data_IF_672967931421
#
_entry.id   IF_672967931421
#
_cell.length_a   1.000
_cell.length_b   1.000
_cell.length_c   1.000
_cell.angle_alpha   90.00
_cell.angle_beta   90.00
_cell.angle_gamma   90.00
#
_symmetry.space_group_name_H-M   'P 1'
#
loop_
_entity.id
_entity.type
_entity.pdbx_description
1 polymer ?
#
# COMPACT_ATOMS: atom_id res chain seq x y z
N UNK A 1 19.19 9.37 -8.15
CA UNK A 1 18.59 8.81 -7.34
C UNK A 1 17.71 7.73 -7.51
N UNK A 2 17.64 6.59 -7.20
CA UNK A 2 16.40 5.55 -7.91
C UNK A 2 15.29 5.87 -6.69
N UNK A 3 13.68 6.41 -7.05
CA UNK A 3 13.10 6.31 -6.18
C UNK A 3 12.83 5.04 -5.33
N UNK A 4 11.95 4.77 -3.97
CA UNK A 4 11.47 3.26 -3.15
C UNK A 4 11.03 2.36 -4.42
N UNK A 5 10.43 2.82 -4.99
CA UNK A 5 9.50 2.51 -6.00
C UNK A 5 10.98 1.42 -7.30
N UNK A 6 11.41 2.11 -7.79
CA UNK A 6 12.47 1.84 -8.37
C UNK A 6 13.43 0.63 -7.66
N UNK A 7 13.82 0.72 -6.04
CA UNK A 7 14.65 0.24 -5.78
C UNK A 7 14.06 -1.77 -5.45
N UNK A 8 12.55 -1.26 -5.68
CA UNK A 8 12.01 -3.21 -5.77
C UNK A 8 11.50 -3.52 -7.04
N UNK A 9 12.30 -2.95 -8.27
CA UNK A 9 11.59 -3.27 -9.22
C UNK A 9 10.21 -2.63 -9.99
N UNK A 10 10.16 -1.46 -9.31
CA UNK A 10 8.58 -0.64 -9.99
C UNK A 10 7.49 -1.21 -9.23
N UNK A 11 6.33 -0.79 -9.91
CA UNK A 11 4.80 -0.65 -9.73
C UNK A 11 4.39 -2.03 -9.81
N UNK A 12 5.57 -2.91 -10.85
CA UNK A 12 4.86 -4.20 -11.34
C UNK A 12 4.86 -5.04 -9.59
N UNK A 13 5.87 -5.08 -9.04
CA UNK A 13 6.84 -5.87 -7.76
C UNK A 13 5.42 -5.15 -6.72
N UNK A 14 5.14 -3.69 -6.76
CA UNK A 14 4.18 -3.43 -5.86
C UNK A 14 2.62 -4.42 -6.49
N UNK A 15 1.99 -3.87 -7.55
CA UNK A 15 1.01 -4.71 -8.16
C UNK A 15 0.51 -5.85 -7.73
N UNK A 16 1.52 -6.68 -7.82
CA UNK A 16 2.14 -8.48 -7.92
C UNK A 16 1.63 -8.47 -6.17
N UNK A 17 2.35 -8.31 -5.59
CA UNK A 17 2.19 -8.47 -4.56
C UNK A 17 1.27 -7.82 -3.50
N UNK A 18 0.59 -6.65 -4.17
CA UNK A 18 -0.59 -6.86 -3.34
C UNK A 18 -1.70 -7.40 -3.97
N UNK A 19 -1.99 -7.62 -5.14
CA UNK A 19 -2.55 -9.36 -5.73
C UNK A 19 -3.32 -10.09 -5.07
N UNK A 20 -1.35 -10.87 -5.10
CA UNK A 20 -1.19 -12.01 -4.17
C UNK A 20 -2.00 -12.06 -2.81
N UNK A 21 -2.34 -10.89 -2.28
CA UNK A 21 -2.38 -10.63 -0.43
C UNK A 21 -4.14 -10.79 -0.66
N UNK A 22 -4.56 -10.34 -2.16
CA UNK A 22 -5.74 -10.57 -2.32
C UNK A 22 -6.54 -11.26 -2.77
N UNK A 23 -5.77 -12.28 -3.46
CA UNK A 23 -6.05 -13.58 -3.68
C UNK A 23 -5.89 -14.38 -2.50
N UNK A 24 -5.19 -14.42 -1.60
CA UNK A 24 -4.76 -14.91 -0.21
C UNK A 24 -5.47 -15.04 0.48
N UNK A 25 -6.50 -14.09 0.70
CA UNK A 25 -7.43 -13.61 1.51
C UNK A 25 -8.97 -13.87 1.09
N UNK A 26 -8.87 -13.80 0.04
CA UNK A 26 -9.68 -13.70 -0.84
C UNK A 26 -10.56 -15.60 -1.52
N UNK A 27 -10.01 -16.24 -0.85
CA UNK A 27 -9.81 -17.62 -0.90
C UNK A 27 -11.15 -17.94 0.11
N UNK A 28 -11.15 -17.00 1.29
CA UNK A 28 -11.90 -17.45 2.30
C UNK A 28 -13.28 -16.52 2.19
N UNK A 29 -13.89 -15.71 0.68
CA UNK A 29 -14.64 -14.90 0.78
C UNK A 29 -15.84 -15.00 0.20
N UNK A 30 -17.13 -14.64 0.21
CA UNK A 30 -18.19 -14.69 -0.08
C UNK A 30 -17.83 -14.02 -1.57
N UNK A 31 -18.87 -14.21 -2.51
CA UNK A 31 -19.46 -12.98 -3.84
C UNK A 31 -19.46 -11.48 -3.55
N UNK A 32 -20.18 -11.56 -2.55
CA UNK A 32 -20.15 -10.13 -2.11
C UNK A 32 -18.86 -9.46 -1.75
N UNK A 33 -18.32 -10.17 -0.51
CA UNK A 33 -17.15 -9.55 0.17
C UNK A 33 -15.96 -9.29 -1.57
N UNK A 34 -16.16 -10.28 -2.46
CA UNK A 34 -15.24 -10.04 -3.31
C UNK A 34 -15.18 -8.86 -4.23
N UNK A 35 -16.45 -7.83 -4.07
CA UNK A 35 -16.91 -6.41 -4.88
C UNK A 35 -15.17 -5.84 -4.48
N UNK A 36 -15.94 -5.84 -2.90
CA UNK A 36 -15.29 -4.61 -2.26
C UNK A 36 -14.05 -5.32 -2.10
N UNK A 37 -13.44 -6.13 -1.72
CA UNK A 37 -12.40 -6.62 -1.95
C UNK A 37 -11.09 -6.19 -3.10
N UNK A 38 -11.86 -5.95 -4.58
CA UNK A 38 -11.21 -5.81 -5.65
C UNK A 38 -11.28 -4.31 -5.64
N UNK A 39 -12.55 -3.53 -5.14
CA UNK A 39 -12.02 -1.58 -4.92
C UNK A 39 -10.98 -1.64 -4.28
N UNK A 40 -10.65 -2.42 -2.64
CA UNK A 40 -9.86 -2.51 -1.78
C UNK A 40 -8.35 -2.71 -2.25
N UNK A 41 -8.11 -3.67 -3.13
CA UNK A 41 -7.06 -4.19 -3.87
C UNK A 41 -6.25 -2.87 -5.55
N UNK A 42 -7.38 -2.19 -6.13
CA UNK A 42 -6.85 -1.58 -6.41
C UNK A 42 -6.55 0.35 -5.96
N UNK A 43 -7.14 0.39 -4.88
CA UNK A 43 -6.71 1.34 -4.32
C UNK A 43 -5.55 0.86 -2.76
N UNK A 44 -5.27 0.75 -2.79
CA UNK A 44 -3.76 -0.20 -1.79
C UNK A 44 -2.95 -0.03 -2.88
N UNK A 45 -2.89 -0.78 -4.11
CA UNK A 45 -1.57 -0.86 -4.85
C UNK A 45 -1.44 0.78 -5.30
N UNK A 46 -2.60 1.52 -5.80
CA UNK A 46 -2.48 2.70 -6.32
C UNK A 46 -1.41 3.65 -5.11
N UNK A 47 -2.09 3.55 -3.64
CA UNK A 47 -1.65 4.20 -2.36
C UNK A 47 -0.22 3.45 -2.12
N UNK A 48 0.13 2.62 -2.24
CA UNK A 48 1.90 2.09 -2.00
C UNK A 48 2.58 2.36 -3.48
N UNK A 49 2.12 2.70 -4.57
CA UNK A 49 2.86 2.95 -5.69
C UNK A 49 2.90 4.37 -5.43
N UNK A 50 2.06 5.06 -4.95
CA UNK A 50 2.58 6.31 -4.50
C UNK A 50 3.17 6.93 -3.34
N UNK A 51 3.32 6.51 -2.71
CA UNK A 51 4.01 5.97 -1.22
C UNK A 51 5.42 6.08 -1.53
N UNK A 52 5.63 5.02 -2.52
CA UNK A 52 6.61 4.62 -2.77
C UNK A 52 7.77 5.49 -3.92
N UNK A 53 6.39 6.49 -4.63
CA UNK A 53 7.20 6.83 -5.87
C UNK A 53 8.21 8.46 -5.42
N UNK A 54 8.50 8.61 -6.57
CA UNK A 54 9.35 10.11 -6.33
C UNK A 54 8.35 11.17 -6.90
N UNK A 55 7.26 11.20 -6.56
CA UNK A 55 6.58 12.67 -7.28
C UNK A 55 6.50 13.23 -6.10
N UNK A 56 6.63 14.48 -6.06
CA UNK A 56 6.88 15.57 -5.10
C UNK A 56 5.86 15.34 -4.43
N UNK A 57 6.19 15.90 -2.85
CA UNK A 57 5.53 15.64 -1.71
C UNK A 57 4.33 16.32 -1.80
N UNK A 58 3.88 17.89 -2.38
CA UNK A 58 2.34 18.38 -2.40
C UNK A 58 1.87 17.29 -3.53
N UNK A 59 2.25 16.81 -4.08
CA UNK A 59 1.35 16.14 -5.22
C UNK A 59 0.95 14.68 -4.37
N UNK A 60 1.97 13.99 -3.85
CA UNK A 60 2.04 12.97 -3.08
C UNK A 60 0.62 12.79 -2.08
N UNK A 61 0.84 13.77 -0.71
CA UNK A 61 -0.05 13.97 0.02
C UNK A 61 -1.50 14.43 -0.25
N UNK A 62 -1.77 15.20 -1.19
CA UNK A 62 -3.07 15.49 -1.98
C UNK A 62 -3.53 14.42 -2.21
N UNK A 63 -3.06 13.23 -2.95
CA UNK A 63 -3.36 11.95 -4.03
C UNK A 63 -3.89 11.08 -2.57
N UNK A 64 -2.55 10.79 -1.54
CA UNK A 64 -2.90 10.03 -0.83
C UNK A 64 -4.22 10.35 -0.13
N UNK A 65 -4.19 11.55 0.35
CA UNK A 65 -5.23 11.46 1.15
C UNK A 65 -7.07 11.16 0.50
N UNK A 66 -6.87 11.30 -1.06
CA UNK A 66 -8.08 11.39 -1.34
C UNK A 66 -8.22 8.92 -1.14
N UNK A 67 -6.77 9.08 -1.77
CA UNK A 67 -6.96 7.30 -1.65
C UNK A 67 -7.37 6.75 -0.38
N UNK A 68 -6.58 7.05 0.56
CA UNK A 68 -6.76 6.82 2.38
C UNK A 68 -8.16 6.82 3.03
N UNK A 69 -9.01 7.92 2.58
CA UNK A 69 -10.35 7.66 2.72
C UNK A 69 -11.52 6.64 2.12
N UNK A 70 -10.71 6.40 1.73
CA UNK A 70 -11.74 4.81 0.76
C UNK A 70 -11.11 3.80 1.04
N UNK A 71 -9.86 3.55 2.48
CA UNK A 71 -8.99 2.40 2.37
C UNK A 71 -9.79 2.00 3.81
N UNK A 72 -9.76 0.37 3.84
CA UNK A 72 -10.17 -0.23 5.46
C UNK A 72 -8.80 -0.26 6.16
N UNK A 73 -8.63 0.05 6.91
CA UNK A 73 -7.28 0.36 7.86
C UNK A 73 -6.81 -1.26 8.41
N UNK A 74 -7.84 -2.55 8.73
CA UNK A 74 -7.28 -3.60 9.17
C UNK A 74 -6.68 -4.16 8.48
N UNK A 75 -7.47 -3.84 6.76
CA UNK A 75 -6.71 -4.84 5.22
C UNK A 75 -5.58 -3.92 4.98
N UNK A 76 -5.24 -2.57 5.61
CA UNK A 76 -4.32 -1.93 4.98
C UNK A 76 -2.84 -2.19 6.27
N UNK A 77 -3.03 -2.32 7.58
CA UNK A 77 -2.36 -3.02 8.40
C UNK A 77 -1.97 -3.75 7.24
N UNK A 78 -2.77 -5.07 7.46
CA UNK A 78 -2.37 -6.36 7.08
C UNK A 78 -1.25 -6.83 5.87
N UNK A 79 -1.94 -5.56 4.73
CA UNK A 79 -1.53 -5.74 3.73
C UNK A 79 0.33 -5.06 3.95
N UNK A 80 0.92 -4.55 4.63
CA UNK A 80 1.55 -3.60 4.85
C UNK A 80 2.69 -4.93 5.84
N UNK A 81 2.24 -5.74 6.40
CA UNK A 81 2.62 -6.85 7.25
C UNK A 81 3.10 -8.15 6.08
N UNK A 82 2.11 -8.27 5.33
CA UNK A 82 2.02 -9.18 4.63
C UNK A 82 3.37 -8.97 2.96
N UNK A 83 2.94 -7.48 2.68
CA UNK A 83 4.42 -6.84 1.45
C UNK A 83 6.04 -6.92 2.02
N UNK A 84 5.60 -6.82 3.65
CA UNK A 84 7.27 -6.54 4.14
C UNK A 84 7.52 -7.93 3.85
N UNK A 85 7.07 -9.34 4.43
CA UNK A 85 7.25 -10.56 4.16
C UNK A 85 7.45 -10.78 3.34
N UNK A 86 6.78 -10.27 2.31
CA UNK A 86 7.04 -11.01 0.69
C UNK A 86 7.97 -10.77 0.03
N UNK A 87 8.43 -9.12 0.39
CA UNK A 87 9.56 -8.03 -0.16
C UNK A 87 10.85 -9.14 0.51
N UNK A 88 10.87 -10.00 1.56
CA UNK A 88 12.19 -10.96 2.06
C UNK A 88 12.38 -12.05 1.57
N UNK A 89 11.07 -12.68 1.01
CA UNK A 89 11.13 -13.87 0.37
C UNK A 89 11.47 -13.44 -1.05
N UNK A 90 11.38 -12.42 -1.69
CA UNK A 90 11.42 -12.18 -2.70
C UNK A 90 13.37 -11.83 -3.17
N UNK A 91 13.53 -11.56 -2.25
CA UNK A 91 15.71 -11.65 -1.74
C UNK A 91 15.35 -10.29 -1.54
N UNK A 92 14.84 -9.13 -1.39
CA UNK A 92 15.04 -7.67 -0.90
C UNK A 92 15.70 -7.54 0.30
N UNK A 93 16.51 -6.88 1.41
CA UNK A 93 16.99 -7.16 2.70
C UNK A 93 15.99 -6.65 3.52
N UNK A 94 16.30 -7.26 4.49
CA UNK A 94 14.91 -6.76 5.17
C UNK A 94 14.87 -5.17 5.46
N UNK A 95 16.06 -4.52 5.72
CA UNK A 95 16.35 -3.05 6.12
C UNK A 95 15.53 -2.25 5.58
N UNK A 96 15.49 -2.64 3.74
CA UNK A 96 14.58 -2.10 2.76
C UNK A 96 13.20 -2.28 2.51
N UNK A 97 13.13 -3.79 2.52
CA UNK A 97 11.42 -4.13 2.84
C UNK A 97 10.67 -3.15 4.36
N UNK A 98 11.35 -3.22 5.69
CA UNK A 98 10.51 -2.44 6.63
C UNK A 98 10.85 -1.06 6.08
N UNK A 99 11.90 -0.44 5.61
CA UNK A 99 11.70 1.21 5.16
C UNK A 99 10.73 1.65 4.61
N UNK A 100 9.94 0.61 3.20
CA UNK A 100 9.17 0.77 2.40
C UNK A 100 7.92 0.80 3.29
N UNK A 101 7.75 -0.21 3.83
CA UNK A 101 6.68 -0.72 4.38
C UNK A 101 6.39 0.65 5.99
N UNK A 102 7.27 1.23 6.25
CA UNK A 102 7.33 2.31 7.50
C UNK A 102 7.23 3.74 6.89
N UNK A 103 7.38 3.94 5.42
CA UNK A 103 7.46 4.93 4.49
C UNK A 103 5.81 5.48 4.25
N UNK A 104 5.32 4.11 3.59
CA UNK A 104 3.97 3.65 3.28
C UNK A 104 3.08 4.18 4.23
N UNK A 105 2.88 3.82 5.51
CA UNK A 105 2.51 3.76 6.75
C UNK A 105 2.80 4.97 7.40
N UNK A 106 3.60 5.84 7.35
CA UNK A 106 3.62 7.01 7.79
C UNK A 106 2.84 8.10 7.19
N UNK A 107 3.06 7.91 5.70
CA UNK A 107 2.11 8.66 4.70
C UNK A 107 0.36 8.50 5.04
N UNK A 108 0.11 7.18 5.28
CA UNK A 108 -1.14 7.01 5.84
C UNK A 108 -1.66 7.50 7.29
N UNK A 109 -0.78 6.97 7.95
CA UNK A 109 -0.84 7.81 9.19
C UNK A 109 -1.22 9.25 9.22
N UNK A 110 -0.25 10.43 8.31
CA UNK A 110 -0.56 11.71 7.85
C UNK A 110 -2.01 11.91 7.54
N UNK A 111 -2.25 11.09 6.21
CA UNK A 111 -3.59 11.37 5.97
C UNK A 111 -4.59 11.00 6.90
N UNK A 112 -4.93 9.81 7.97
CA UNK A 112 -5.78 9.99 8.96
C UNK A 112 -5.93 11.07 10.10
N UNK A 113 -4.73 11.32 10.03
CA UNK A 113 -4.75 13.16 11.28
C UNK A 113 -5.14 14.11 10.13
N UNK A 114 -5.07 14.32 9.18
CA UNK A 114 -6.04 15.26 8.42
C UNK A 114 -7.14 15.35 8.25
N UNK A 115 -7.28 14.20 8.12
CA UNK A 115 -8.94 13.44 8.45
C UNK A 115 -9.52 14.06 9.46
N UNK A 116 -9.01 13.22 10.73
CA UNK A 116 -9.58 13.74 11.95
C UNK A 116 -10.05 14.91 12.14
N UNK A 117 -8.67 15.83 11.95
CA UNK A 117 -9.19 17.34 11.94
C UNK A 117 -10.04 18.02 11.18
N UNK A 118 -10.35 17.39 9.79
CA UNK A 118 -11.18 18.11 9.04
C UNK A 118 -12.87 18.00 9.63
N UNK A 119 -13.20 16.95 10.55
CA UNK A 119 -14.34 16.55 11.05
C UNK A 119 -14.38 17.50 12.50
#
# INVERSE_FOLDING_TARGET
MDSLLEQVGGTQIVNRTVSEFYQTIGRHLSAFETSDHRKQESRQAQFLSLALSSQPESVRTSRAGFLAQGLNPTLFEALLEYFEARLVELGFTSQLSSHLTETAGKLYDSCEQDLSIAC
#
